data_IF_113545185391
#
_entry.id   IF_113545185391
#
_cell.length_a   1.000
_cell.length_b   1.000
_cell.length_c   1.000
_cell.angle_alpha   90.00
_cell.angle_beta   90.00
_cell.angle_gamma   90.00
#
_symmetry.space_group_name_H-M   'P 1'
#
loop_
_entity.id
_entity.type
_entity.pdbx_description
1 polymer ?
#
# COMPACT_ATOMS: atom_id res chain seq x y z
N UNK A 1 -15.32 67.51 -12.07
CA UNK A 1 -14.02 66.47 -12.73
C UNK A 1 -13.59 65.78 -11.84
N UNK A 2 -14.10 64.93 -11.21
CA UNK A 2 -13.80 63.39 -10.35
C UNK A 2 -14.74 62.03 -10.61
N UNK A 3 -16.50 62.03 -10.76
CA UNK A 3 -16.95 61.49 -11.36
C UNK A 3 -16.45 60.45 -12.86
N UNK A 4 -15.81 60.65 -13.77
CA UNK A 4 -15.51 60.25 -14.88
C UNK A 4 -14.22 59.61 -14.80
N UNK A 5 -13.27 60.34 -13.23
CA UNK A 5 -12.11 59.03 -13.57
C UNK A 5 -12.04 57.68 -12.11
N UNK A 6 -13.08 57.93 -11.55
CA UNK A 6 -13.90 57.21 -10.72
C UNK A 6 -14.10 56.48 -11.47
N UNK A 7 -15.21 56.42 -12.03
CA UNK A 7 -15.69 55.47 -13.20
C UNK A 7 -14.94 54.54 -14.07
N UNK A 8 -14.01 55.45 -15.12
CA UNK A 8 -12.35 54.69 -15.48
C UNK A 8 -11.86 53.71 -14.79
N UNK A 9 -11.54 54.18 -13.59
CA UNK A 9 -10.65 53.14 -12.38
C UNK A 9 -11.45 52.10 -11.81
N UNK A 10 -12.93 52.06 -10.96
CA UNK A 10 -13.62 50.95 -11.40
C UNK A 10 -13.64 50.29 -12.37
N UNK A 11 -13.88 50.67 -13.67
CA UNK A 11 -14.36 49.67 -14.78
C UNK A 11 -12.47 48.60 -15.20
N UNK A 12 -11.53 49.60 -15.05
CA UNK A 12 -9.98 48.86 -15.17
C UNK A 12 -10.01 47.69 -14.12
N UNK A 13 -10.48 47.81 -12.99
CA UNK A 13 -10.26 47.12 -11.93
C UNK A 13 -11.60 46.10 -12.30
N UNK A 14 -12.91 46.41 -12.61
CA UNK A 14 -13.83 45.05 -13.04
C UNK A 14 -13.44 44.60 -13.76
N UNK A 15 -12.48 45.28 -15.20
CA UNK A 15 -12.21 44.22 -16.33
C UNK A 15 -10.92 43.55 -16.03
N UNK A 16 -9.97 44.10 -14.95
CA UNK A 16 -8.83 42.76 -14.65
C UNK A 16 -9.07 42.13 -13.67
N UNK A 17 -10.47 42.17 -12.91
CA UNK A 17 -10.79 41.05 -11.96
C UNK A 17 -11.91 39.42 -13.25
N UNK A 18 -12.38 40.27 -13.96
CA UNK A 18 -13.04 39.42 -15.29
C UNK A 18 -12.17 38.82 -16.00
N UNK A 19 -11.03 39.44 -16.74
CA UNK A 19 -9.69 38.48 -17.30
C UNK A 19 -9.03 37.43 -16.24
N UNK A 20 -8.86 37.92 -14.93
CA UNK A 20 -8.13 37.01 -13.82
C UNK A 20 -9.30 35.93 -13.33
N UNK A 21 -10.37 36.11 -13.67
CA UNK A 21 -11.39 35.02 -13.34
C UNK A 21 -11.59 34.08 -14.69
N UNK A 22 -11.53 34.83 -15.51
CA UNK A 22 -11.43 34.08 -17.17
C UNK A 22 -10.21 32.74 -17.48
N UNK A 23 -9.14 33.77 -17.15
CA UNK A 23 -7.84 33.09 -16.49
C UNK A 23 -7.98 32.23 -15.71
N UNK A 24 -8.32 31.92 -14.86
CA UNK A 24 -8.42 31.05 -13.61
C UNK A 24 -9.63 29.84 -14.55
N UNK A 25 -10.57 30.11 -14.79
CA UNK A 25 -11.85 29.63 -15.59
C UNK A 25 -10.67 28.41 -16.38
N UNK A 26 -9.78 29.20 -17.24
CA UNK A 26 -9.54 28.64 -18.77
C UNK A 26 -8.13 27.33 -18.14
N UNK A 27 -7.44 27.76 -17.48
CA UNK A 27 -6.59 27.01 -16.52
C UNK A 27 -7.13 25.91 -15.68
N UNK A 28 -7.97 25.82 -14.99
CA UNK A 28 -8.87 24.96 -14.17
C UNK A 28 -9.73 24.17 -15.30
N UNK A 29 -10.45 24.16 -15.91
CA UNK A 29 -11.14 23.67 -16.68
C UNK A 29 -10.54 22.80 -18.58
N UNK A 30 -9.26 24.21 -18.89
CA UNK A 30 -8.76 23.67 -19.82
C UNK A 30 -7.12 23.10 -19.76
N UNK A 31 -6.14 23.59 -18.99
CA UNK A 31 -4.73 23.53 -18.94
C UNK A 31 -4.89 22.03 -17.71
N UNK A 32 -5.56 21.92 -17.21
CA UNK A 32 -5.57 21.19 -15.83
C UNK A 32 -5.75 19.71 -16.41
N UNK A 33 -7.15 19.94 -17.38
CA UNK A 33 -7.87 18.65 -17.92
C UNK A 33 -6.34 18.05 -18.80
N UNK A 34 -5.83 19.01 -19.47
CA UNK A 34 -4.95 18.39 -21.06
C UNK A 34 -4.00 18.06 -20.09
N UNK A 35 -3.26 18.44 -18.83
CA UNK A 35 -2.34 17.69 -18.06
C UNK A 35 -2.36 16.89 -17.31
N UNK A 36 -3.73 16.74 -16.88
CA UNK A 36 -4.13 14.88 -16.59
C UNK A 36 -4.19 14.10 -18.07
N UNK A 37 -4.93 14.27 -18.69
CA UNK A 37 -5.21 13.73 -20.02
C UNK A 37 -3.35 13.41 -20.98
N UNK A 38 -2.84 14.13 -20.60
CA UNK A 38 -1.37 13.42 -21.30
C UNK A 38 -0.49 13.63 -20.34
N UNK A 39 -0.28 13.30 -18.75
CA UNK A 39 0.69 12.99 -18.21
C UNK A 39 0.00 12.04 -17.27
N UNK A 40 0.71 10.79 -18.09
CA UNK A 40 0.96 9.67 -17.21
C UNK A 40 1.36 9.19 -15.95
N UNK A 41 2.33 10.27 -15.65
CA UNK A 41 3.00 10.27 -13.91
C UNK A 41 1.70 11.16 -13.09
N UNK A 42 1.17 11.92 -13.72
CA UNK A 42 0.10 12.52 -12.27
C UNK A 42 -1.27 11.85 -12.70
N UNK A 43 -1.52 10.92 -13.74
CA UNK A 43 -2.71 9.81 -13.66
C UNK A 43 -2.30 8.58 -12.92
N UNK A 44 -1.10 8.09 -12.45
CA UNK A 44 -0.89 6.92 -11.35
C UNK A 44 -0.78 7.56 -10.28
N UNK A 45 0.00 8.48 -10.20
CA UNK A 45 0.20 9.06 -8.88
C UNK A 45 -0.74 9.48 -8.22
N UNK A 46 -2.09 10.00 -9.21
CA UNK A 46 -3.63 10.25 -8.10
C UNK A 46 -4.26 8.96 -8.06
N UNK A 47 -3.90 7.84 -8.93
CA UNK A 47 -4.90 6.91 -8.58
C UNK A 47 -4.05 5.69 -7.39
N UNK A 48 -2.67 5.85 -7.62
CA UNK A 48 -2.09 4.93 -6.53
C UNK A 48 -2.32 5.66 -4.68
N UNK A 49 -1.93 7.13 -5.16
CA UNK A 49 -1.52 8.39 -3.99
C UNK A 49 0.20 7.56 -3.07
N UNK A 50 1.08 7.07 -3.88
CA UNK A 50 1.73 6.57 -3.22
C UNK A 50 3.01 7.27 -2.27
N UNK A 51 2.69 9.15 -2.67
CA UNK A 51 3.43 9.65 -1.88
C UNK A 51 2.32 10.02 -0.49
N UNK A 52 1.51 9.44 -0.06
CA UNK A 52 1.03 9.48 0.93
C UNK A 52 1.34 8.17 1.92
N UNK A 53 2.14 8.60 2.56
CA UNK A 53 2.74 8.30 3.85
C UNK A 53 2.29 7.97 5.25
N UNK A 54 2.17 7.23 6.09
CA UNK A 54 2.45 7.29 7.70
C UNK A 54 3.75 7.86 7.70
N UNK A 55 3.65 9.10 8.91
CA UNK A 55 4.83 9.75 9.35
C UNK A 55 5.12 8.78 10.57
N UNK A 56 6.47 8.89 10.79
CA UNK A 56 7.30 8.14 11.63
C UNK A 56 7.36 6.63 12.18
N UNK A 57 6.73 5.78 10.94
CA UNK A 57 6.48 4.28 11.09
C UNK A 57 8.18 3.22 10.83
N UNK A 58 8.33 3.03 11.68
CA UNK A 58 9.27 2.16 12.11
C UNK A 58 9.34 0.32 11.26
N UNK A 59 9.12 0.43 9.60
CA UNK A 59 9.16 -0.55 8.97
C UNK A 59 10.11 -2.07 9.81
N UNK A 60 10.73 -1.92 10.18
CA UNK A 60 11.60 -3.04 11.09
C UNK A 60 11.27 -3.35 12.22
N UNK A 61 10.28 -2.96 13.16
CA UNK A 61 9.59 -3.34 14.25
C UNK A 61 7.96 -2.93 14.34
N UNK A 62 7.11 -3.93 13.88
CA UNK A 62 6.09 -3.98 13.65
C UNK A 62 5.38 -4.18 15.27
N UNK A 63 6.29 -3.99 16.66
CA UNK A 63 5.90 -3.96 17.59
C UNK A 63 5.47 -2.65 17.81
N UNK A 64 6.63 -1.61 17.40
CA UNK A 64 6.41 -0.24 17.65
C UNK A 64 4.66 0.12 17.04
N UNK A 65 3.89 -0.77 16.09
CA UNK A 65 2.26 -0.45 15.43
C UNK A 65 1.39 -1.68 16.20
N UNK A 66 2.19 -1.63 17.62
CA UNK A 66 0.97 -2.48 18.32
C UNK A 66 0.34 -3.99 18.06
N UNK A 67 2.00 -4.41 16.84
CA UNK A 67 1.27 -5.70 16.59
C UNK A 67 2.35 -7.02 16.63
N UNK A 68 1.90 -7.28 18.24
CA UNK A 68 2.71 -8.28 19.01
C UNK A 68 2.99 -9.43 18.59
N UNK A 69 4.73 -9.88 18.40
CA UNK A 69 5.23 -11.16 17.87
C UNK A 69 5.25 -11.53 16.03
N UNK A 70 4.91 -10.03 15.64
CA UNK A 70 5.25 -10.00 13.94
C UNK A 70 6.42 -9.88 13.83
N UNK A 71 6.64 -10.56 12.99
CA UNK A 71 8.29 -9.99 12.14
C UNK A 71 8.04 -9.24 11.05
N UNK A 72 9.21 -8.36 10.45
CA UNK A 72 9.55 -7.65 9.41
C UNK A 72 10.56 -8.56 8.40
N UNK A 73 10.19 -8.99 7.44
CA UNK A 73 10.96 -9.27 6.04
C UNK A 73 11.00 -8.90 4.90
N UNK A 74 11.63 -9.18 3.94
CA UNK A 74 11.87 -8.72 2.82
C UNK A 74 11.84 -10.19 1.81
N UNK A 75 10.54 -9.48 0.78
CA UNK A 75 10.28 -10.53 -0.65
C UNK A 75 10.61 -9.73 -1.78
N UNK A 76 11.50 -10.58 -2.30
CA UNK A 76 12.17 -9.94 -3.60
C UNK A 76 11.25 -10.20 -5.13
N UNK A 77 10.70 -9.78 -5.58
CA UNK A 77 10.43 -9.71 -6.79
C UNK A 77 11.23 -10.37 -8.27
N UNK A 78 10.36 -11.37 -8.77
CA UNK A 78 11.48 -11.82 -10.21
C UNK A 78 11.88 -10.42 -10.98
N UNK A 79 11.53 -9.76 -11.04
CA UNK A 79 11.87 -8.44 -11.72
C UNK A 79 13.18 -7.70 -10.73
N UNK A 80 13.52 -8.23 -9.77
CA UNK A 80 14.58 -7.80 -8.54
C UNK A 80 14.11 -6.74 -7.97
N UNK A 81 12.68 -6.37 -7.83
CA UNK A 81 12.09 -4.91 -7.05
C UNK A 81 12.41 -5.60 -5.20
N UNK A 82 12.52 -4.92 -4.03
CA UNK A 82 12.54 -5.69 -2.88
C UNK A 82 10.91 -4.72 -2.67
N UNK A 83 10.09 -5.97 -1.74
CA UNK A 83 8.73 -5.55 -1.14
C UNK A 83 9.08 -5.64 0.43
N UNK A 84 8.28 -4.92 1.27
CA UNK A 84 8.36 -4.87 2.66
C UNK A 84 7.37 -5.54 3.40
N UNK A 85 7.68 -6.28 4.14
CA UNK A 85 6.49 -7.35 4.31
C UNK A 85 6.26 -7.57 5.69
N UNK A 86 5.89 -7.53 6.56
CA UNK A 86 5.21 -7.88 7.63
C UNK A 86 4.07 -9.25 7.67
N UNK A 87 4.65 -10.24 8.52
CA UNK A 87 4.14 -10.98 8.92
C UNK A 87 3.21 -10.98 10.63
N UNK A 88 2.23 -11.16 10.69
CA UNK A 88 1.77 -10.67 12.02
C UNK A 88 1.07 -12.84 12.14
N UNK A 89 1.13 -12.36 13.61
CA UNK A 89 0.53 -14.09 14.01
C UNK A 89 -0.79 -14.05 14.73
N UNK A 90 -1.28 -15.45 14.77
CA UNK A 90 -2.49 -15.89 15.31
C UNK A 90 -1.91 -15.91 16.62
N UNK A 91 -2.89 -15.37 17.34
CA UNK A 91 -2.47 -15.22 19.31
C UNK A 91 -2.48 -16.02 19.74
N UNK A 92 -2.82 -17.09 19.35
CA UNK A 92 -1.92 -18.45 20.46
C UNK A 92 -0.33 -18.85 19.65
N UNK A 93 0.26 -18.12 19.38
CA UNK A 93 1.80 -18.26 18.67
C UNK A 93 2.21 -16.71 19.28
N UNK A 94 1.59 -15.72 19.28
CA UNK A 94 1.94 -14.50 19.61
C UNK A 94 3.38 -14.55 20.98
N UNK A 95 2.79 -15.16 21.80
CA UNK A 95 3.42 -15.28 23.28
C UNK A 95 4.91 -16.03 22.73
N UNK A 96 4.74 -17.55 22.46
CA UNK A 96 5.99 -18.13 21.91
C UNK A 96 7.13 -17.57 21.25
N UNK A 97 6.24 -16.34 20.13
CA UNK A 97 7.12 -15.79 19.43
C UNK A 97 8.14 -14.44 20.05
N UNK A 98 7.10 -14.22 21.11
CA UNK A 98 7.73 -13.11 22.02
C UNK A 98 9.13 -13.71 22.89
N UNK A 99 8.90 -14.82 22.78
CA UNK A 99 10.14 -15.29 23.74
C UNK A 99 11.13 -15.98 23.01
N UNK A 100 10.27 -16.13 21.48
CA UNK A 100 11.40 -16.49 20.38
C UNK A 100 12.65 -15.37 19.86
N UNK A 101 11.86 -14.00 20.75
CA UNK A 101 13.00 -12.79 20.56
C UNK A 101 14.49 -13.42 21.00
N UNK A 102 14.70 -14.10 22.36
CA UNK A 102 15.60 -14.60 22.55
C UNK A 102 16.27 -15.56 21.94
N UNK A 103 16.33 -15.76 20.70
CA UNK A 103 17.02 -16.79 19.61
C UNK A 103 18.02 -15.45 18.82
N UNK A 104 18.94 -15.89 18.90
CA UNK A 104 20.01 -15.11 18.18
C UNK A 104 20.03 -15.14 17.03
N UNK A 105 19.84 -16.39 16.45
CA UNK A 105 19.82 -16.89 15.12
C UNK A 105 18.39 -15.77 14.29
N UNK A 106 18.24 -15.25 13.62
CA UNK A 106 17.33 -14.68 12.68
C UNK A 106 16.68 -16.11 11.74
N UNK A 107 17.58 -17.32 11.21
CA UNK A 107 17.66 -17.96 9.88
C UNK A 107 16.42 -19.14 10.94
N UNK A 108 16.68 -19.04 12.36
CA UNK A 108 15.57 -20.51 13.34
C UNK A 108 14.61 -19.98 13.67
N UNK A 109 14.69 -18.65 14.11
CA UNK A 109 13.17 -18.03 14.07
C UNK A 109 12.82 -17.88 13.27
N UNK A 110 13.04 -17.32 11.51
CA UNK A 110 12.21 -17.39 10.52
C UNK A 110 11.82 -18.56 10.20
N UNK A 111 12.40 -19.72 10.28
CA UNK A 111 12.26 -21.15 10.11
C UNK A 111 11.17 -21.23 11.09
N UNK A 112 10.88 -20.99 11.81
CA UNK A 112 9.65 -20.81 13.37
C UNK A 112 8.68 -20.57 13.13
N UNK A 113 8.13 -19.43 12.23
CA UNK A 113 7.33 -18.68 12.03
C UNK A 113 6.43 -19.41 10.70
N UNK A 114 8.01 -20.06 10.02
CA UNK A 114 7.31 -20.71 8.62
C UNK A 114 6.32 -22.09 9.10
N UNK A 115 6.84 -22.57 10.00
CA UNK A 115 6.33 -24.01 10.82
C UNK A 115 5.12 -23.73 11.49
N UNK A 116 4.27 -22.10 11.89
CA UNK A 116 2.84 -22.12 12.22
C UNK A 116 2.56 -22.21 10.97
N UNK A 117 2.78 -21.09 9.45
CA UNK A 117 2.22 -20.99 8.59
C UNK A 117 1.95 -22.31 7.53
N UNK A 118 2.34 -23.37 8.11
CA UNK A 118 2.29 -24.86 7.02
C UNK A 118 0.67 -24.93 7.18
N UNK A 119 0.13 -25.37 8.83
CA UNK A 119 -1.36 -25.67 8.94
C UNK A 119 -2.20 -24.47 9.12
N UNK A 120 -1.67 -23.25 8.94
CA UNK A 120 -2.62 -22.27 9.82
C UNK A 120 -3.18 -21.59 8.16
N UNK A 121 -4.58 -21.04 8.44
CA UNK A 121 -4.92 -20.24 8.12
C UNK A 121 -4.65 -18.57 7.88
N UNK A 122 -3.84 -18.67 6.44
CA UNK A 122 -3.05 -16.90 6.46
C UNK A 122 -4.09 -16.45 5.45
N UNK A 123 -4.48 -14.75 5.97
CA UNK A 123 -4.73 -14.02 4.90
C UNK A 123 -3.61 -12.98 4.50
N UNK A 124 -3.63 -12.91 2.89
CA UNK A 124 -2.78 -12.24 2.64
C UNK A 124 -3.50 -10.62 1.67
N UNK A 125 -3.05 -9.47 2.89
CA UNK A 125 -4.00 -8.35 2.62
C UNK A 125 -3.15 -7.17 1.16
N UNK A 126 -3.68 -7.32 0.38
CA UNK A 126 -3.98 -6.24 -0.49
C UNK A 126 -4.31 -5.07 0.08
N UNK A 127 -4.03 -4.15 0.61
CA UNK A 127 -4.00 -3.00 0.29
C UNK A 127 -4.79 -1.79 -0.74
N UNK A 128 -5.44 -1.00 -0.33
CA UNK A 128 -5.92 0.07 -1.23
C UNK A 128 -4.68 1.46 -1.66
N UNK A 129 -5.79 2.65 -2.13
CA UNK A 129 -5.01 3.52 -2.32
C UNK A 129 -4.43 3.95 -1.41
N UNK A 130 -3.12 5.00 -1.37
CA UNK A 130 -2.61 5.95 -0.27
C UNK A 130 -2.41 5.08 1.01
N UNK A 131 -1.10 5.80 1.84
CA UNK A 131 -0.71 5.04 3.00
C UNK A 131 -0.18 3.83 2.74
N UNK A 132 0.08 2.92 3.49
CA UNK A 132 1.01 1.57 3.79
C UNK A 132 0.51 0.85 5.11
N UNK A 133 1.10 -0.64 5.15
CA UNK A 133 0.63 -0.92 5.44
C UNK A 133 0.99 -1.14 7.13
N UNK A 134 1.21 0.59 7.60
CA UNK A 134 1.16 0.68 8.72
C UNK A 134 0.20 1.50 9.66
N UNK A 135 -0.58 2.36 8.16
CA UNK A 135 -1.98 2.63 8.35
C UNK A 135 -2.84 1.98 9.76
N UNK A 136 -3.51 3.05 10.69
CA UNK A 136 -4.28 2.58 12.19
C UNK A 136 -5.36 1.73 11.80
N UNK A 137 -6.10 1.80 10.55
CA UNK A 137 -7.43 1.39 10.06
C UNK A 137 -6.95 -0.51 9.52
N UNK A 138 -5.88 -0.45 8.90
CA UNK A 138 -5.33 -1.57 8.78
C UNK A 138 -4.42 -2.74 9.95
N UNK A 139 -3.94 -2.01 10.78
CA UNK A 139 -3.13 -2.41 11.91
C UNK A 139 -4.63 -3.52 12.91
N UNK A 140 -5.40 -2.34 13.07
CA UNK A 140 -6.66 -2.52 13.69
C UNK A 140 -7.56 -3.99 12.90
N UNK A 141 -7.07 -4.01 11.64
CA UNK A 141 -7.71 -5.15 10.63
C UNK A 141 -6.53 -6.28 11.40
N UNK A 142 -5.78 -6.33 10.83
CA UNK A 142 -4.55 -7.40 11.18
C UNK A 142 -4.85 -8.54 12.77
N UNK A 143 -4.81 -6.82 13.83
CA UNK A 143 -5.10 -7.89 14.96
C UNK A 143 -6.58 -8.26 15.02
N UNK A 144 -7.85 -7.82 14.73
CA UNK A 144 -9.04 -8.99 14.52
C UNK A 144 -8.39 -9.76 13.76
N UNK A 145 -7.92 -9.81 12.44
CA UNK A 145 -7.68 -10.72 12.02
C UNK A 145 -6.98 -12.55 12.73
N UNK A 146 -5.95 -11.60 13.49
CA UNK A 146 -5.52 -11.94 14.44
C UNK A 146 -5.53 -13.24 15.78
N UNK A 147 -6.90 -12.46 16.07
CA UNK A 147 -7.75 -13.04 16.94
C UNK A 147 -8.70 -14.08 16.60
N UNK A 148 -8.84 -13.78 15.45
CA UNK A 148 -9.54 -15.10 14.59
C UNK A 148 -8.50 -16.77 14.62
N UNK A 149 -7.31 -16.31 14.94
CA UNK A 149 -6.44 -17.24 14.94
C UNK A 149 -5.81 -17.27 13.50
N UNK A 150 -5.59 -16.10 12.48
CA UNK A 150 -5.35 -15.90 11.26
C UNK A 150 -3.88 -15.27 11.00
N UNK A 151 -2.62 -15.70 10.71
CA UNK A 151 -1.72 -15.40 10.07
C UNK A 151 -2.02 -14.47 9.26
N UNK A 152 -2.02 -12.92 9.30
CA UNK A 152 -1.72 -12.12 7.85
C UNK A 152 -0.27 -11.41 7.59
N UNK A 153 -0.25 -11.46 5.78
CA UNK A 153 0.82 -11.22 5.37
C UNK A 153 0.56 -9.68 4.94
N UNK A 154 1.00 -8.95 5.70
CA UNK A 154 0.57 -6.92 5.00
C UNK A 154 2.06 -6.67 4.55
N UNK A 155 1.62 -6.34 3.31
CA UNK A 155 2.94 -5.86 2.28
C UNK A 155 2.26 -4.64 1.25
N UNK A 156 3.56 -3.65 1.12
CA UNK A 156 3.59 -2.85 0.64
C UNK A 156 4.04 -2.75 -0.80
N UNK A 157 3.00 -2.67 -1.71
CA UNK A 157 3.96 -2.76 -3.67
C UNK A 157 5.05 -1.66 -3.64
N UNK A 158 6.00 -1.84 -4.63
CA UNK A 158 6.96 -1.05 -5.45
C UNK A 158 6.08 -0.01 -4.77
N UNK A 159 6.96 0.94 -4.65
CA UNK A 159 6.86 2.65 -4.67
C UNK A 159 5.72 3.40 -3.52
N UNK A 160 5.42 1.87 -2.45
CA UNK A 160 5.14 2.59 -1.04
C UNK A 160 6.27 2.56 -0.09
N UNK A 161 5.76 2.96 1.42
CA UNK A 161 6.77 2.85 2.24
C UNK A 161 8.49 3.13 2.19
N UNK A 162 8.45 1.41 3.13
CA UNK A 162 10.39 0.77 2.63
C UNK A 162 10.54 0.11 1.21
N UNK A 163 8.96 -0.73 0.70
CA UNK A 163 9.39 -1.12 -0.83
C UNK A 163 10.29 -0.29 -1.64
N UNK A 164 11.06 -0.83 -2.58
CA UNK A 164 12.09 -0.01 -3.70
C UNK A 164 11.18 1.12 -4.19
N UNK A 165 11.65 2.19 -4.77
CA UNK A 165 11.08 3.22 -4.78
C UNK A 165 11.01 3.52 -6.32
N UNK A 166 10.23 2.75 -7.18
CA UNK A 166 10.62 2.12 -8.77
C UNK A 166 9.31 3.11 -9.28
N UNK A 167 9.01 2.72 -10.02
CA UNK A 167 7.87 3.19 -10.90
C UNK A 167 6.89 2.43 -11.26
N UNK A 168 6.09 2.82 -10.47
CA UNK A 168 4.08 2.08 -10.44
C UNK A 168 3.47 2.09 -11.51
N UNK A 169 2.60 0.89 -11.86
CA UNK A 169 1.54 0.61 -13.30
C UNK A 169 0.96 -0.65 -12.60
N UNK A 170 0.01 -1.09 -13.17
CA UNK A 170 -1.20 -2.12 -12.76
C UNK A 170 -0.41 -3.35 -12.98
N UNK A 171 0.41 -3.41 -13.93
CA UNK A 171 1.39 -4.87 -14.16
C UNK A 171 2.54 -5.12 -13.32
N UNK A 172 2.67 -3.80 -12.78
CA UNK A 172 4.29 -4.03 -11.94
C UNK A 172 3.12 -4.22 -10.20
N UNK A 173 2.33 -3.76 -9.80
CA UNK A 173 1.48 -3.87 -8.33
C UNK A 173 0.81 -5.88 -9.00
N UNK A 174 0.45 -6.15 -9.86
CA UNK A 174 0.23 -7.56 -10.13
C UNK A 174 1.32 -8.64 -9.72
N UNK A 175 2.30 -7.77 -10.48
CA UNK A 175 4.14 -8.89 -9.97
C UNK A 175 4.04 -8.63 -8.73
N UNK A 176 4.10 -7.78 -8.31
CA UNK A 176 4.63 -7.52 -6.59
C UNK A 176 3.25 -8.54 -5.63
N UNK A 177 1.94 -8.60 -6.00
CA UNK A 177 1.08 -9.35 -5.46
C UNK A 177 1.76 -11.10 -6.00
N UNK A 178 1.67 -11.42 -6.92
CA UNK A 178 2.32 -12.71 -7.44
C UNK A 178 3.45 -13.05 -6.60
N UNK A 179 4.08 -12.48 -6.35
CA UNK A 179 5.19 -12.21 -5.85
C UNK A 179 5.37 -12.84 -4.42
N UNK A 180 4.39 -12.08 -3.61
CA UNK A 180 3.64 -12.55 -2.33
C UNK A 180 3.00 -13.84 -2.31
N UNK A 181 2.41 -13.88 -3.10
CA UNK A 181 0.95 -15.12 -2.92
C UNK A 181 2.33 -16.57 -3.15
N UNK A 182 3.09 -16.64 -4.64
CA UNK A 182 4.19 -17.33 -4.63
C UNK A 182 4.63 -17.75 -2.97
N UNK A 183 5.29 -16.81 -2.29
CA UNK A 183 6.21 -17.21 -1.19
C UNK A 183 5.38 -17.79 -0.16
N UNK A 184 3.99 -17.38 -0.33
CA UNK A 184 3.14 -17.59 1.02
C UNK A 184 2.85 -19.40 0.37
N UNK A 185 2.16 -19.40 -0.53
CA UNK A 185 2.18 -21.17 -1.33
C UNK A 185 3.36 -21.98 -1.00
N UNK A 186 4.04 -21.50 -1.11
CA UNK A 186 5.63 -22.30 -0.57
C UNK A 186 5.46 -22.95 0.84
N UNK A 187 4.96 -21.84 1.71
CA UNK A 187 4.47 -22.47 3.19
C UNK A 187 3.51 -22.84 4.15
N UNK A 188 2.50 -22.26 2.96
CA UNK A 188 1.21 -22.85 4.02
C UNK A 188 0.66 -23.98 2.84
N UNK A 189 1.58 -25.03 3.32
CA UNK A 189 1.39 -26.69 2.21
C UNK A 189 -0.26 -27.47 3.02
N UNK A 190 -0.36 -27.19 4.44
CA UNK A 190 -1.74 -28.07 4.91
C UNK A 190 -2.36 -27.40 5.15
N UNK A 191 -2.44 -26.04 5.28
CA UNK A 191 -3.11 -24.86 5.39
C UNK A 191 -4.16 -24.11 4.59
N UNK A 192 -4.67 -22.77 5.10
CA UNK A 192 -5.39 -21.99 3.87
C UNK A 192 -4.88 -20.77 3.39
N UNK A 193 -4.99 -20.38 2.36
CA UNK A 193 -4.55 -18.86 1.62
C UNK A 193 -5.84 -18.21 1.62
N UNK A 194 -5.72 -16.74 1.79
CA UNK A 194 -7.65 -16.11 1.74
C UNK A 194 -7.21 -14.90 1.17
N UNK A 195 -6.85 -14.47 0.10
CA UNK A 195 -6.81 -13.18 -0.65
C UNK A 195 -7.77 -12.29 -0.16
N UNK A 196 -7.18 -11.15 0.50
CA UNK A 196 -8.47 -9.82 1.01
C UNK A 196 -7.65 -8.71 -0.04
N UNK A 197 -8.50 -8.02 -0.82
CA UNK A 197 -8.33 -6.82 -1.44
C UNK A 197 -9.09 -6.14 -1.02
N UNK A 198 -8.96 -4.59 -0.69
CA UNK A 198 -9.46 -3.33 -0.39
C UNK A 198 -9.18 -2.43 -0.89
N UNK A 199 -10.72 -2.08 -1.64
CA UNK A 199 -10.22 -1.19 -2.41
C UNK A 199 -9.72 -0.95 -3.58
N UNK A 200 -8.69 -0.28 -4.10
CA UNK A 200 -7.67 -0.53 -5.01
C UNK A 200 -7.23 -2.14 -5.27
N UNK A 201 -6.73 -2.46 -3.80
CA UNK A 201 -6.00 -3.67 -3.95
C UNK A 201 -6.99 -4.86 -3.98
N UNK A 202 -8.26 -4.95 -4.27
CA UNK A 202 -9.27 -5.69 -4.83
C UNK A 202 -8.97 -5.92 -6.02
N UNK A 203 -8.86 -4.40 -7.09
CA UNK A 203 -8.86 -5.03 -8.73
C UNK A 203 -7.58 -5.95 -8.83
N UNK A 204 -6.69 -5.33 -8.23
CA UNK A 204 -5.24 -5.84 -7.50
C UNK A 204 -5.26 -7.05 -7.60
N UNK A 205 -5.78 -7.84 -6.02
CA UNK A 205 -5.96 -8.87 -6.02
C UNK A 205 -6.82 -10.31 -7.43
N UNK A 206 -7.72 -9.38 -7.64
CA UNK A 206 -8.67 -9.94 -8.99
C UNK A 206 -7.77 -9.98 -9.88
N UNK A 207 -7.28 -9.18 -10.34
CA UNK A 207 -6.15 -9.36 -11.68
C UNK A 207 -5.01 -10.36 -11.30
N UNK A 208 -4.35 -10.47 -10.09
CA UNK A 208 -3.47 -11.34 -9.89
C UNK A 208 -3.88 -13.06 -9.79
N UNK A 209 -5.22 -12.94 -9.21
CA UNK A 209 -5.64 -13.90 -8.94
C UNK A 209 -5.50 -15.15 -10.45
N UNK A 210 -6.61 -14.16 -11.44
CA UNK A 210 -6.78 -14.44 -12.34
C UNK A 210 -5.54 -14.78 -13.48
N UNK A 211 -4.32 -13.61 -12.70
CA UNK A 211 -2.97 -14.56 -13.97
C UNK A 211 -2.69 -15.82 -13.48
N UNK A 212 -2.54 -15.93 -12.14
CA UNK A 212 -2.04 -17.12 -11.42
C UNK A 212 -2.75 -18.43 -11.66
N UNK A 213 -4.18 -18.35 -11.63
CA UNK A 213 -5.15 -19.10 -12.60
C UNK A 213 -4.83 -19.88 -14.00
N UNK A 214 -4.17 -19.26 -14.60
CA UNK A 214 -3.83 -19.10 -16.31
C UNK A 214 -2.52 -19.71 -16.35
N UNK A 215 -1.60 -19.80 -15.29
CA UNK A 215 -0.58 -20.63 -14.84
C UNK A 215 -0.51 -21.70 -14.72
N UNK A 216 -1.51 -22.14 -13.63
CA UNK A 216 -1.74 -23.75 -13.40
C UNK A 216 -1.54 -23.70 -11.95
#
# INVERSE_FOLDING_TARGET
MNIFFKRRFVRRICLGTFIFALLCFFFIFVVVPLIFRYSYDMQRGLLFLNFVKVHNADYNKPTSAGLIGARSLNITTKDGVRLGVWHTLPVKHQLEALAATWLTDRAARDQRYDSWMETGVTVVYCHGNAGDRTSDHRIKLYQILNQLNYHVIAFDYRGYADSDNLPIDEQAVVEDTRAILTWVRERVTKGHIFVWGHSLGTAIAAHTLAVLEGEG
#
